data_IF_609056771703
#
_entry.id   IF_609056771703
#
_cell.length_a   1.000
_cell.length_b   1.000
_cell.length_c   1.000
_cell.angle_alpha   90.00
_cell.angle_beta   90.00
_cell.angle_gamma   90.00
#
_symmetry.space_group_name_H-M   'P 1'
#
loop_
_entity.id
_entity.type
_entity.pdbx_description
1 polymer ?
#
# COMPACT_ATOMS: atom_id res chain seq x y z
N UNK A 1 -40.77 7.49 10.13
CA UNK A 1 -40.27 6.56 10.43
C UNK A 1 -40.11 5.84 9.62
N UNK A 2 -38.51 6.34 8.74
CA UNK A 2 -37.48 5.33 7.93
C UNK A 2 -35.95 5.48 8.58
N UNK A 3 -35.60 4.49 9.12
CA UNK A 3 -34.31 4.77 9.42
C UNK A 3 -33.40 4.14 8.40
N UNK A 4 -32.41 5.36 7.95
CA UNK A 4 -31.34 4.81 6.73
C UNK A 4 -30.29 4.74 7.77
N UNK A 5 -30.23 3.56 7.54
CA UNK A 5 -28.64 2.66 7.94
C UNK A 5 -27.20 3.59 8.31
N UNK A 6 -26.77 4.65 9.37
CA UNK A 6 -25.18 5.13 9.19
C UNK A 6 -24.27 4.13 9.28
N UNK A 7 -23.40 3.17 8.31
CA UNK A 7 -22.29 2.90 8.20
C UNK A 7 -21.12 3.84 8.28
N UNK A 8 -20.55 3.76 9.41
CA UNK A 8 -18.97 4.26 10.03
C UNK A 8 -18.14 4.00 8.95
N UNK A 9 -17.22 4.86 8.52
CA UNK A 9 -16.28 5.25 7.74
C UNK A 9 -15.51 5.78 8.22
N UNK A 10 -14.33 5.00 8.82
CA UNK A 10 -13.00 5.32 9.23
C UNK A 10 -12.43 6.29 8.51
N UNK A 11 -12.61 7.49 9.22
CA UNK A 11 -11.66 8.96 9.28
C UNK A 11 -10.01 8.66 8.86
N UNK A 12 -9.45 8.54 7.60
CA UNK A 12 -8.21 8.40 7.24
C UNK A 12 -7.28 9.71 7.44
N UNK A 13 -6.22 9.96 8.48
CA UNK A 13 -5.26 10.88 8.48
C UNK A 13 -4.69 11.02 7.25
N UNK A 14 -5.12 12.41 6.38
CA UNK A 14 -4.37 12.91 5.56
C UNK A 14 -2.90 13.29 6.09
N UNK A 15 -1.57 12.82 5.61
CA UNK A 15 -0.06 13.75 5.21
C UNK A 15 -0.10 13.93 4.58
N UNK A 16 -0.01 15.62 4.03
CA UNK A 16 0.11 16.81 2.99
C UNK A 16 1.47 16.55 2.99
N UNK A 17 2.02 15.75 1.73
CA UNK A 17 3.27 15.66 1.82
C UNK A 17 3.54 17.62 0.55
N UNK A 18 4.29 18.20 0.97
CA UNK A 18 5.03 19.20 0.19
C UNK A 18 4.27 20.50 -1.05
N UNK A 19 3.07 20.16 -1.39
CA UNK A 19 2.70 21.10 -2.52
C UNK A 19 1.67 22.24 -1.77
N UNK A 20 2.30 23.16 -2.33
CA UNK A 20 0.94 24.54 -2.20
C UNK A 20 0.24 24.18 -2.49
N UNK A 21 -1.02 23.73 -1.85
CA UNK A 21 -2.57 23.58 -2.10
C UNK A 21 -3.48 24.75 -2.50
N UNK A 22 -3.12 25.36 -3.73
CA UNK A 22 -4.11 26.86 -3.92
C UNK A 22 -5.32 26.30 -3.35
N UNK A 23 -6.20 26.58 -2.55
CA UNK A 23 -7.62 26.57 -2.24
C UNK A 23 -7.55 25.34 -1.17
N UNK A 24 -7.01 24.55 -0.57
CA UNK A 24 -7.83 24.14 0.62
C UNK A 24 -8.48 24.66 2.01
N UNK A 25 -9.53 25.26 1.94
CA UNK A 25 -10.34 25.37 2.77
C UNK A 25 -10.37 24.66 4.01
N UNK A 26 -9.72 25.20 4.94
CA UNK A 26 -9.60 24.43 6.31
C UNK A 26 -11.65 24.34 7.00
N UNK A 27 -11.65 22.81 6.88
CA UNK A 27 -12.58 22.32 7.55
C UNK A 27 -13.35 22.40 9.07
N UNK A 28 -12.39 23.25 9.56
CA UNK A 28 -12.71 23.64 11.13
C UNK A 28 -13.46 25.41 10.42
N UNK A 29 -13.27 26.04 9.68
CA UNK A 29 -14.39 27.04 8.96
C UNK A 29 -15.42 26.88 8.50
N UNK A 30 -16.28 25.40 8.53
CA UNK A 30 -17.23 25.89 8.25
C UNK A 30 -18.73 25.48 9.31
N UNK A 31 -19.58 26.23 9.14
CA UNK A 31 -20.78 26.47 10.02
C UNK A 31 -21.21 25.19 10.80
N UNK A 32 -20.88 24.83 12.00
CA UNK A 32 -21.77 23.38 12.51
C UNK A 32 -20.63 21.89 11.96
N UNK A 33 -19.43 22.56 12.52
CA UNK A 33 -18.45 21.41 12.13
C UNK A 33 -18.48 19.65 13.01
N UNK A 34 -19.47 19.62 13.88
CA UNK A 34 -19.44 18.29 14.42
C UNK A 34 -19.78 16.99 13.35
N UNK A 35 -20.20 17.81 12.46
CA UNK A 35 -20.36 16.23 11.11
C UNK A 35 -20.57 17.41 10.18
N UNK A 36 -19.57 18.03 9.22
CA UNK A 36 -19.66 18.25 8.04
C UNK A 36 -20.13 17.44 7.48
N UNK A 37 -21.26 17.77 6.77
CA UNK A 37 -22.37 16.79 5.86
C UNK A 37 -21.66 16.71 4.89
N UNK A 38 -21.34 15.31 4.67
CA UNK A 38 -20.75 14.64 3.23
C UNK A 38 -21.52 15.49 1.46
N UNK A 39 -22.21 15.81 1.87
CA UNK A 39 -22.69 17.05 0.66
C UNK A 39 -21.67 18.11 0.32
N UNK A 40 -20.75 18.38 1.41
CA UNK A 40 -19.78 19.68 0.87
C UNK A 40 -18.89 19.24 0.84
N UNK A 41 -18.41 18.29 0.38
CA UNK A 41 -17.16 17.31 0.05
C UNK A 41 -17.11 17.00 -1.65
N UNK A 42 -16.16 17.35 -2.33
CA UNK A 42 -16.33 16.87 -3.80
C UNK A 42 -16.47 16.02 -4.37
N UNK A 43 -17.33 15.01 -4.51
CA UNK A 43 -17.12 13.79 -4.94
C UNK A 43 -15.87 13.32 -6.10
N UNK A 44 -15.39 14.01 -6.90
CA UNK A 44 -14.01 13.83 -8.03
C UNK A 44 -13.05 13.92 -7.01
N UNK A 45 -12.85 14.93 -6.14
CA UNK A 45 -11.44 15.43 -5.51
C UNK A 45 -11.37 14.91 -4.04
N UNK A 46 -12.51 14.88 -3.55
CA UNK A 46 -12.87 14.57 -2.11
C UNK A 46 -12.28 15.63 -1.52
N UNK A 47 -12.19 16.79 -1.50
CA UNK A 47 -11.80 17.90 -0.78
C UNK A 47 -13.07 18.73 -0.55
N UNK A 48 -13.00 19.90 0.13
CA UNK A 48 -13.88 20.35 0.35
C UNK A 48 -14.64 21.20 -0.93
N UNK A 49 -15.72 21.22 -0.96
CA UNK A 49 -16.46 22.23 -2.68
C UNK A 49 -15.90 23.69 -2.27
N UNK A 50 -14.48 24.05 -3.49
CA UNK A 50 -14.19 25.09 -3.81
C UNK A 50 -15.25 25.72 -5.06
N UNK A 51 -15.77 26.66 -4.96
CA UNK A 51 -17.13 27.11 -5.54
C UNK A 51 -17.79 26.18 -6.28
N UNK A 52 -18.58 25.82 -5.05
CA UNK A 52 -19.97 24.90 -5.69
C UNK A 52 -20.48 25.03 -6.60
N UNK A 53 -20.67 24.35 -7.78
CA UNK A 53 -21.73 23.96 -8.79
C UNK A 53 -22.62 22.53 -8.40
N UNK A 54 -23.56 22.77 -8.60
CA UNK A 54 -24.36 21.48 -8.12
C UNK A 54 -25.42 21.12 -9.70
N UNK A 55 -25.71 19.51 -9.59
CA UNK A 55 -26.16 19.25 -10.86
C UNK A 55 -27.56 19.46 -10.35
N UNK A 56 -28.43 20.17 -11.54
CA UNK A 56 -30.05 20.30 -11.38
C UNK A 56 -30.84 19.21 -11.45
N UNK A 57 -30.09 18.27 -11.71
CA UNK A 57 -31.45 16.76 -11.85
C UNK A 57 -30.90 15.94 -10.78
N UNK A 58 -29.71 16.10 -10.19
CA UNK A 58 -29.18 14.76 -9.12
C UNK A 58 -29.43 16.23 -7.75
N UNK A 59 -28.79 17.19 -7.70
CA UNK A 59 -28.18 18.30 -7.25
C UNK A 59 -27.02 17.84 -6.15
N UNK A 60 -26.43 16.97 -6.70
CA UNK A 60 -24.93 16.42 -5.92
C UNK A 60 -23.76 17.88 -6.46
N UNK A 61 -23.31 18.11 -5.22
CA UNK A 61 -22.17 19.68 -5.67
C UNK A 61 -20.70 19.00 -6.19
N UNK A 62 -20.06 19.67 -6.82
CA UNK A 62 -18.64 19.45 -7.10
C UNK A 62 -17.81 20.78 -6.95
N UNK A 63 -16.83 20.65 -6.91
CA UNK A 63 -15.75 22.02 -6.84
C UNK A 63 -16.14 22.61 -8.68
N UNK A 64 -16.25 23.54 -9.23
CA UNK A 64 -16.10 24.45 -10.18
C UNK A 64 -14.66 23.37 -11.05
N UNK A 65 -13.44 24.01 -10.63
CA UNK A 65 -12.58 23.07 -11.52
C UNK A 65 -12.67 21.77 -11.74
N UNK A 66 -13.72 20.90 -10.79
CA UNK A 66 -13.46 19.51 -10.88
C UNK A 66 -14.61 19.31 -12.18
N UNK A 67 -15.61 19.81 -11.92
CA UNK A 67 -16.64 20.25 -13.15
C UNK A 67 -16.83 20.18 -14.26
N UNK A 68 -15.84 21.34 -14.64
CA UNK A 68 -15.54 22.04 -15.59
C UNK A 68 -14.47 20.91 -16.08
N UNK A 69 -13.83 20.46 -15.72
CA UNK A 69 -12.91 19.44 -16.72
C UNK A 69 -13.58 18.16 -16.27
N UNK A 70 -14.87 17.65 -16.11
CA UNK A 70 -15.60 16.69 -15.87
C UNK A 70 -16.51 17.09 -17.38
N UNK A 71 -17.46 18.19 -17.36
CA UNK A 71 -18.32 18.01 -17.95
C UNK A 71 -17.86 18.17 -19.72
N UNK A 72 -16.61 18.26 -20.22
CA UNK A 72 -15.90 18.14 -21.08
C UNK A 72 -17.09 17.18 -21.82
N UNK A 73 -17.25 16.29 -21.56
CA UNK A 73 -17.81 14.96 -22.24
C UNK A 73 -19.96 15.55 -22.01
N UNK A 74 -20.16 16.71 -21.50
CA UNK A 74 -21.73 17.14 -21.26
C UNK A 74 -22.43 16.14 -20.29
N UNK A 75 -21.50 14.87 -19.59
CA UNK A 75 -22.26 14.04 -18.78
C UNK A 75 -22.02 14.39 -17.48
N UNK A 76 -22.92 14.40 -16.16
CA UNK A 76 -22.66 14.32 -15.09
C UNK A 76 -22.31 13.24 -14.30
N UNK A 77 -21.29 13.48 -13.42
CA UNK A 77 -20.45 12.33 -13.18
C UNK A 77 -21.06 10.95 -12.14
N UNK A 78 -22.55 11.54 -11.91
CA UNK A 78 -23.93 10.53 -10.98
C UNK A 78 -24.73 9.79 -12.65
N UNK A 79 -24.28 10.33 -13.73
CA UNK A 79 -24.71 9.41 -14.57
C UNK A 79 -26.13 10.55 -15.38
N UNK A 80 -26.14 11.49 -14.83
CA UNK A 80 -27.69 12.06 -15.53
C UNK A 80 -27.45 12.63 -16.91
N UNK A 81 -28.57 12.51 -17.34
CA UNK A 81 -28.67 12.95 -18.83
C UNK A 81 -28.04 14.35 -19.57
N UNK A 82 -28.09 14.94 -18.51
CA UNK A 82 -27.25 16.54 -19.30
C UNK A 82 -26.96 17.23 -17.66
N UNK A 83 -26.10 17.53 -17.19
CA UNK A 83 -26.06 18.45 -16.58
C UNK A 83 -26.45 20.11 -16.34
N UNK A 84 -27.43 20.29 -15.82
CA UNK A 84 -27.44 21.48 -15.30
C UNK A 84 -26.78 22.11 -14.53
N UNK A 85 -25.89 23.53 -15.03
CA UNK A 85 -24.94 24.16 -13.86
C UNK A 85 -26.26 24.96 -12.61
N UNK A 86 -26.19 24.64 -11.67
CA UNK A 86 -26.94 25.33 -10.47
C UNK A 86 -25.88 25.88 -9.73
N UNK A 87 -25.26 27.14 -9.08
CA UNK A 87 -24.84 27.81 -8.04
C UNK A 87 -25.48 27.69 -7.05
N UNK A 88 -24.39 27.01 -6.19
CA UNK A 88 -24.75 26.94 -4.53
C UNK A 88 -23.61 27.85 -3.76
N UNK A 89 -24.48 28.18 -3.42
CA UNK A 89 -23.82 29.20 -2.06
C UNK A 89 -23.62 28.80 -0.52
N UNK A 90 -22.55 28.32 -0.33
CA UNK A 90 -22.67 27.22 1.20
C UNK A 90 -22.00 28.69 2.12
N UNK A 91 -22.69 28.43 3.04
CA UNK A 91 -22.76 29.44 4.21
C UNK A 91 -21.27 28.77 5.21
N UNK A 92 -20.51 29.86 5.19
CA UNK A 92 -18.82 29.47 5.92
C UNK A 92 -18.58 30.77 6.87
N UNK A 93 -18.24 30.31 8.15
CA UNK A 93 -17.68 30.83 8.93
C UNK A 93 -16.43 32.06 8.34
N UNK A 94 -16.15 33.13 8.81
CA UNK A 94 -14.97 33.94 9.03
C UNK A 94 -14.20 32.91 9.87
N UNK A 95 -12.60 33.14 9.52
CA UNK A 95 -11.81 32.63 10.03
C UNK A 95 -11.36 32.71 11.64
N UNK A 96 -11.68 34.40 11.38
CA UNK A 96 -11.40 35.08 12.71
C UNK A 96 -12.53 34.99 13.91
N UNK A 97 -13.34 33.59 13.85
CA UNK A 97 -14.40 32.87 14.69
C UNK A 97 -13.80 32.84 16.12
N UNK A 98 -12.31 32.62 16.11
CA UNK A 98 -11.71 32.08 17.48
C UNK A 98 -11.54 33.93 17.91
N UNK A 99 -11.82 34.89 17.45
CA UNK A 99 -11.69 36.23 17.92
C UNK A 99 -12.64 37.20 18.16
N UNK A 100 -13.94 35.94 18.26
CA UNK A 100 -15.38 36.62 18.09
C UNK A 100 -15.64 37.26 16.75
N UNK A 101 -15.56 36.60 15.95
CA UNK A 101 -16.17 37.07 14.33
C UNK A 101 -16.82 36.10 14.46
N UNK A 102 -18.61 36.63 14.73
CA UNK A 102 -19.62 35.80 14.83
C UNK A 102 -20.47 36.20 12.79
N UNK A 103 -19.48 36.21 12.05
CA UNK A 103 -20.20 36.85 10.75
C UNK A 103 -20.24 34.97 9.91
N UNK A 104 -21.22 34.71 9.68
CA UNK A 104 -21.84 33.47 8.67
C UNK A 104 -21.88 34.38 6.94
N UNK A 105 -20.90 33.84 6.41
CA UNK A 105 -20.71 34.52 4.75
C UNK A 105 -21.09 33.32 4.21
N UNK A 106 -21.20 33.48 2.67
CA UNK A 106 -21.46 33.21 1.36
C UNK A 106 -20.34 33.11 0.99
N UNK A 107 -19.34 32.05 0.09
CA UNK A 107 -17.93 32.00 -0.27
C UNK A 107 -18.09 33.23 -0.79
N UNK A 108 -18.48 33.59 -1.98
CA UNK A 108 -18.18 34.91 -2.51
C UNK A 108 -17.86 36.32 -1.90
N UNK A 109 -18.71 36.14 -0.67
CA UNK A 109 -18.46 37.28 0.25
C UNK A 109 -17.15 37.42 1.18
N UNK A 110 -16.92 36.15 1.39
CA UNK A 110 -15.98 35.40 2.81
C UNK A 110 -14.75 36.24 2.45
N UNK A 111 -14.14 36.38 1.66
CA UNK A 111 -13.19 36.59 1.38
C UNK A 111 -13.13 38.31 0.86
N UNK A 112 -13.58 39.07 0.68
CA UNK A 112 -14.26 40.64 0.98
C UNK A 112 -14.10 40.83 2.07
N UNK A 113 -15.01 40.06 3.19
CA UNK A 113 -14.72 40.24 4.53
C UNK A 113 -13.58 40.18 5.58
N UNK A 114 -12.93 38.99 4.95
CA UNK A 114 -11.43 39.04 5.38
C UNK A 114 -10.71 39.76 5.37
N UNK A 115 -10.29 40.63 3.84
CA UNK A 115 -9.74 41.64 3.65
C UNK A 115 -10.02 42.98 4.25
N UNK A 116 -11.44 43.06 3.88
CA UNK A 116 -11.91 44.89 4.38
C UNK A 116 -12.91 44.92 4.99
N UNK A 117 -13.44 43.49 5.63
CA UNK A 117 -14.77 44.20 6.51
C UNK A 117 -14.55 43.56 8.05
N UNK A 118 -13.71 42.22 7.82
CA UNK A 118 -13.40 42.33 9.24
C UNK A 118 -13.18 42.88 10.47
N UNK A 119 -13.94 42.95 11.50
CA UNK A 119 -13.26 43.77 12.45
C UNK A 119 -11.75 42.96 12.86
N UNK A 120 -11.42 41.85 13.03
CA UNK A 120 -10.59 41.09 13.57
C UNK A 120 -9.46 40.22 12.28
N UNK A 121 -8.83 41.24 11.24
CA UNK A 121 -8.22 40.76 10.14
C UNK A 121 -7.29 39.96 11.02
N UNK A 122 -6.90 38.79 10.47
CA UNK A 122 -6.56 37.66 10.93
C UNK A 122 -4.95 37.19 9.66
N UNK A 123 -4.05 36.78 9.88
CA UNK A 123 -3.29 36.31 9.57
C UNK A 123 -2.15 35.16 9.97
N UNK A 124 -1.38 34.04 8.97
CA UNK A 124 -1.27 32.98 9.32
C UNK A 124 0.25 33.15 10.09
N UNK A 125 1.00 32.96 11.08
CA UNK A 125 2.38 33.09 11.68
C UNK A 125 3.31 32.07 10.41
N UNK A 126 4.10 32.75 9.98
CA UNK A 126 4.93 32.03 9.26
C UNK A 126 6.01 31.08 9.74
N UNK A 127 6.04 30.87 11.14
CA UNK A 127 6.38 30.21 11.74
C UNK A 127 5.95 28.63 12.57
N UNK A 128 5.15 28.98 13.26
CA UNK A 128 3.87 28.11 13.90
C UNK A 128 2.57 27.82 12.97
N UNK A 129 2.79 27.78 11.97
CA UNK A 129 1.01 28.31 11.18
C UNK A 129 -0.16 28.37 11.63
N UNK A 130 -0.20 29.15 12.77
CA UNK A 130 -1.47 29.56 13.78
C UNK A 130 -1.63 30.84 13.20
N UNK A 131 -3.50 30.58 13.28
CA UNK A 131 -3.46 32.17 12.88
C UNK A 131 -3.87 32.87 14.04
N UNK A 132 -3.15 34.48 13.72
CA UNK A 132 -2.96 35.38 14.51
C UNK A 132 -3.84 36.91 13.84
N UNK A 133 -3.79 37.60 14.93
CA UNK A 133 -4.31 39.19 14.91
C UNK A 133 -3.51 39.58 13.97
N UNK A 134 -4.02 40.20 12.85
CA UNK A 134 -2.80 41.49 11.94
C UNK A 134 -2.15 42.00 13.24
N UNK A 135 -2.58 43.06 13.87
CA UNK A 135 -2.04 43.96 15.07
C UNK A 135 -1.09 43.20 16.34
N UNK A 136 -1.35 41.73 16.22
CA UNK A 136 -0.42 41.02 17.12
C UNK A 136 0.51 40.12 16.30
N UNK A 137 0.38 40.08 15.47
CA UNK A 137 1.55 39.15 14.47
C UNK A 137 2.86 39.40 14.53
N UNK A 138 3.31 40.28 14.42
CA UNK A 138 4.82 40.93 14.81
C UNK A 138 5.13 41.25 16.27
N UNK A 139 4.78 41.21 16.74
CA UNK A 139 4.83 40.37 18.50
C UNK A 139 4.86 39.65 18.54
N UNK A 140 4.05 38.19 17.90
CA UNK A 140 4.01 36.91 17.77
C UNK A 140 5.12 36.46 17.51
N UNK A 141 5.30 36.94 16.05
CA UNK A 141 6.71 36.30 15.35
C UNK A 141 8.27 36.67 15.75
N UNK A 142 8.25 37.53 16.75
CA UNK A 142 9.51 37.75 16.95
C UNK A 142 9.43 36.82 18.14
N UNK A 143 8.54 36.43 19.25
CA UNK A 143 8.78 35.53 20.20
C UNK A 143 8.46 33.94 18.91
N UNK A 144 7.95 33.71 18.39
CA UNK A 144 7.63 32.41 18.16
C UNK A 144 8.86 32.38 16.95
N UNK A 145 9.70 32.97 16.74
CA UNK A 145 10.69 33.08 15.47
C UNK A 145 11.52 31.91 16.41
N UNK A 146 11.79 33.04 17.63
CA UNK A 146 13.06 32.38 18.90
C UNK A 146 12.74 31.03 18.95
N UNK A 147 11.81 30.64 19.21
CA UNK A 147 11.42 29.34 20.14
C UNK A 147 12.36 28.10 18.78
N UNK A 148 12.74 27.18 19.64
CA UNK A 148 13.14 26.05 18.98
C UNK A 148 12.58 24.94 18.26
N UNK A 149 12.86 24.73 16.97
CA UNK A 149 12.21 23.43 16.13
C UNK A 149 13.33 22.68 16.17
N UNK A 150 12.98 21.44 15.80
CA UNK A 150 13.72 20.35 15.11
C UNK A 150 13.97 20.19 13.65
N UNK A 151 15.11 19.88 13.34
CA UNK A 151 15.21 19.75 12.28
C UNK A 151 14.90 18.04 11.24
N UNK A 152 14.21 18.07 10.94
CA UNK A 152 13.30 16.92 10.47
C UNK A 152 14.92 15.78 9.79
N UNK A 153 15.71 15.89 9.19
CA UNK A 153 17.12 15.37 8.72
C UNK A 153 18.15 15.08 9.38
N UNK A 154 18.58 16.75 10.58
CA UNK A 154 19.51 15.91 11.43
C UNK A 154 18.85 15.85 12.92
N UNK A 155 17.44 16.30 13.31
CA UNK A 155 17.58 16.20 14.56
C UNK A 155 17.72 17.42 15.23
N UNK A 156 18.48 18.22 15.09
CA UNK A 156 18.87 19.45 15.52
C UNK A 156 18.02 20.34 15.88
N UNK A 157 18.00 21.02 16.76
CA UNK A 157 17.35 22.18 17.27
C UNK A 157 18.14 23.39 17.21
N UNK A 158 16.78 24.27 16.31
CA UNK A 158 17.28 25.30 15.47
C UNK A 158 15.73 26.42 16.01
N UNK A 159 16.31 27.91 16.05
CA UNK A 159 15.85 28.96 16.19
C UNK A 159 14.37 28.81 14.87
N UNK A 160 13.04 28.73 15.10
CA UNK A 160 11.83 28.52 14.15
C UNK A 160 12.36 29.40 12.81
N UNK A 161 13.13 30.77 13.29
CA UNK A 161 13.39 31.84 12.02
C UNK A 161 14.38 31.09 11.09
N UNK A 162 15.44 30.21 11.63
CA UNK A 162 16.41 29.50 10.72
C UNK A 162 15.83 28.40 9.86
N UNK A 163 15.44 27.34 10.80
CA UNK A 163 14.99 26.00 10.50
C UNK A 163 14.19 26.26 9.08
N UNK A 164 14.12 27.11 8.31
CA UNK A 164 13.53 27.17 6.86
C UNK A 164 14.85 26.92 5.81
N UNK A 165 15.57 28.32 6.56
CA UNK A 165 17.37 28.28 5.88
C UNK A 165 18.26 26.71 6.24
N UNK A 166 17.96 26.29 7.23
CA UNK A 166 18.94 25.14 7.48
C UNK A 166 17.89 23.93 7.57
N UNK A 167 17.20 23.85 7.48
CA UNK A 167 16.53 22.60 6.16
C UNK A 167 17.10 22.20 4.88
N UNK A 168 17.04 23.41 4.43
CA UNK A 168 17.53 23.63 2.92
C UNK A 168 19.31 23.30 2.94
N UNK A 169 19.95 23.72 3.41
CA UNK A 169 21.43 23.27 3.59
C UNK A 169 21.73 22.33 4.10
N UNK A 170 20.87 21.67 5.49
CA UNK A 170 21.09 20.41 6.05
C UNK A 170 20.88 19.01 4.74
N UNK A 171 20.14 19.72 4.22
CA UNK A 171 19.53 18.80 3.03
C UNK A 171 20.97 18.37 1.72
N UNK A 172 21.51 19.61 1.66
CA UNK A 172 22.37 19.68 0.94
C UNK A 172 23.66 18.73 1.84
N UNK A 173 24.15 19.04 2.97
CA UNK A 173 24.99 18.24 3.58
C UNK A 173 24.66 16.86 4.12
N UNK A 174 23.66 16.92 3.97
CA UNK A 174 23.31 14.99 4.45
C UNK A 174 23.55 14.43 3.16
N UNK A 175 23.09 14.48 1.84
CA UNK A 175 23.35 14.23 0.23
C UNK A 175 25.05 13.88 0.24
N UNK A 176 25.62 15.21 0.55
CA UNK A 176 27.07 14.85 0.53
C UNK A 176 28.18 13.78 1.33
N UNK A 177 26.93 13.75 2.67
CA UNK A 177 28.05 13.00 3.06
C UNK A 177 27.36 11.38 2.74
N UNK A 178 26.22 11.16 2.52
CA UNK A 178 25.97 9.97 1.56
C UNK A 178 27.00 9.60 0.52
N UNK A 179 27.18 10.52 -0.46
CA UNK A 179 27.98 10.21 -1.78
C UNK A 179 29.24 10.16 -1.36
N UNK A 180 29.89 11.03 -0.20
CA UNK A 180 31.22 10.47 0.17
C UNK A 180 30.59 8.97 1.31
N UNK A 181 29.89 8.75 1.57
CA UNK A 181 29.91 7.31 2.28
C UNK A 181 30.06 6.27 1.06
N UNK A 182 29.00 6.46 -0.27
CA UNK A 182 28.97 5.69 -0.96
C UNK A 182 30.93 5.80 -1.90
N UNK A 183 31.78 6.94 -1.94
CA UNK A 183 33.00 6.54 -2.48
C UNK A 183 33.59 6.05 -1.75
N UNK A 184 33.71 6.48 -0.59
CA UNK A 184 34.45 5.35 -0.09
C UNK A 184 34.36 4.00 0.26
N UNK A 185 33.08 3.46 0.23
CA UNK A 185 32.19 1.75 0.04
C UNK A 185 33.25 1.55 -1.24
N UNK A 186 32.96 2.09 -2.51
CA UNK A 186 33.56 1.93 -3.95
C UNK A 186 35.24 1.48 -3.62
N UNK A 187 35.75 2.46 -3.08
CA UNK A 187 36.81 2.78 -3.07
C UNK A 187 37.77 1.49 -2.00
N UNK A 188 36.66 1.08 -1.00
CA UNK A 188 37.02 -0.50 -0.15
C UNK A 188 36.93 -1.12 -1.36
N UNK A 189 36.14 -1.63 -2.43
CA UNK A 189 35.81 -2.50 -3.45
C UNK A 189 36.55 -2.77 -4.15
N UNK A 190 37.55 -1.65 -4.42
CA UNK A 190 38.94 -1.89 -5.15
C UNK A 190 39.67 -2.94 -5.08
N UNK A 191 39.65 -4.27 -5.79
CA UNK A 191 40.40 -5.46 -5.92
C UNK A 191 41.96 -5.59 -5.58
N UNK A 192 42.52 -5.36 -4.27
CA UNK A 192 43.58 -5.97 -4.25
C UNK A 192 43.92 -6.65 -5.02
N UNK A 193 44.32 -6.14 -6.13
CA UNK A 193 46.02 -7.28 -7.01
C UNK A 193 46.74 -7.58 -6.01
N UNK A 194 46.30 -8.57 -4.84
CA UNK A 194 47.02 -9.54 -3.96
C UNK A 194 47.63 -10.48 -4.52
N UNK A 195 48.59 -10.95 -5.54
CA UNK A 195 49.64 -11.87 -4.99
C UNK A 195 49.22 -12.99 -4.26
N UNK A 196 48.86 -14.11 -4.51
CA UNK A 196 48.71 -15.17 -3.79
C UNK A 196 49.62 -15.12 -2.72
N UNK A 197 49.51 -15.25 -1.17
CA UNK A 197 50.37 -15.01 -0.44
C UNK A 197 50.43 -16.89 0.02
N UNK A 198 51.13 -17.70 -0.19
CA UNK A 198 50.72 -19.18 0.25
C UNK A 198 50.09 -19.59 1.73
N UNK A 199 49.73 -21.13 1.27
CA UNK A 199 48.53 -21.22 2.33
C UNK A 199 49.12 -21.85 3.72
N UNK A 200 49.95 -21.15 4.37
CA UNK A 200 49.60 -21.47 6.13
C UNK A 200 49.24 -20.04 6.72
N UNK A 201 48.23 -19.25 7.12
CA UNK A 201 47.36 -19.51 8.57
C UNK A 201 46.23 -19.14 8.47
N UNK A 202 45.31 -20.22 9.38
CA UNK A 202 43.81 -19.63 9.01
C UNK A 202 43.58 -19.51 10.21
N UNK A 203 44.14 -18.21 11.01
CA UNK A 203 43.08 -18.20 12.40
C UNK A 203 42.68 -16.29 12.41
N UNK A 204 43.24 -15.87 11.41
CA UNK A 204 42.28 -14.59 11.04
C UNK A 204 41.12 -14.15 10.67
N UNK A 205 40.49 -14.81 9.84
CA UNK A 205 39.58 -14.65 8.90
C UNK A 205 37.79 -14.75 10.08
N UNK A 206 37.98 -15.12 11.18
CA UNK A 206 37.23 -15.12 12.29
C UNK A 206 37.03 -13.86 12.75
N UNK A 207 38.03 -12.97 13.17
CA UNK A 207 38.22 -11.88 13.80
C UNK A 207 37.45 -10.71 12.91
N UNK A 208 37.07 -10.62 11.56
CA UNK A 208 36.23 -9.52 10.68
C UNK A 208 34.79 -10.23 10.85
N UNK A 209 34.22 -11.20 10.83
CA UNK A 209 32.98 -11.85 10.80
C UNK A 209 32.82 -11.10 12.28
N UNK A 210 32.91 -10.71 13.53
CA UNK A 210 32.72 -10.23 14.74
C UNK A 210 32.47 -8.66 14.90
N UNK A 211 32.83 -8.05 13.69
CA UNK A 211 33.14 -6.12 13.92
C UNK A 211 31.90 -6.07 13.01
N UNK A 212 31.12 -6.75 12.54
CA UNK A 212 29.36 -6.35 12.01
C UNK A 212 28.28 -7.48 11.91
N UNK A 213 28.51 -7.63 13.50
CA UNK A 213 26.96 -7.98 14.05
C UNK A 213 26.12 -6.89 14.30
N UNK A 214 25.19 -6.87 12.73
CA UNK A 214 24.09 -6.40 13.33
C UNK A 214 23.11 -7.05 13.84
N UNK A 215 23.06 -6.73 14.98
CA UNK A 215 22.15 -7.35 16.19
C UNK A 215 20.50 -8.32 15.98
N UNK A 216 20.97 -9.36 15.92
CA UNK A 216 19.73 -10.16 15.62
C UNK A 216 17.78 -9.29 15.48
N UNK A 217 18.24 -8.40 16.52
CA UNK A 217 17.06 -7.87 16.67
C UNK A 217 16.76 -6.67 15.61
N UNK A 218 17.80 -6.31 15.11
CA UNK A 218 17.70 -5.26 13.25
C UNK A 218 17.48 -6.05 12.08
N UNK A 219 18.00 -7.34 12.13
CA UNK A 219 17.73 -8.29 11.12
C UNK A 219 16.25 -8.65 11.32
N UNK A 220 15.43 -9.06 12.78
CA UNK A 220 13.93 -9.14 12.50
C UNK A 220 12.69 -8.13 12.06
N UNK A 221 13.69 -6.56 12.24
CA UNK A 221 12.68 -5.83 12.31
C UNK A 221 12.68 -5.33 10.88
N UNK A 222 13.72 -5.62 10.31
CA UNK A 222 13.98 -5.88 8.81
C UNK A 222 13.40 -6.36 7.98
N UNK A 223 13.22 -7.83 8.25
CA UNK A 223 12.43 -8.44 7.46
C UNK A 223 11.03 -8.38 7.94
N UNK A 224 10.78 -7.85 9.02
CA UNK A 224 9.41 -7.31 9.50
C UNK A 224 8.86 -6.28 8.29
N UNK A 225 9.48 -5.19 8.40
CA UNK A 225 9.64 -3.71 7.35
C UNK A 225 9.19 -4.91 6.05
N UNK A 226 9.93 -5.78 5.20
CA UNK A 226 10.41 -6.19 4.20
C UNK A 226 8.67 -6.53 3.84
N UNK A 227 8.75 -7.56 4.96
CA UNK A 227 6.84 -8.41 4.60
C UNK A 227 6.11 -7.23 4.76
N UNK A 228 6.22 -5.96 5.33
CA UNK A 228 4.87 -5.93 5.73
C UNK A 228 5.06 -4.68 4.28
N UNK A 229 5.79 -4.44 3.49
CA UNK A 229 6.16 -3.38 2.27
C UNK A 229 5.15 -4.58 1.17
N UNK A 230 5.76 -5.40 1.27
CA UNK A 230 5.54 -6.85 0.26
C UNK A 230 3.80 -6.90 0.34
N UNK A 231 3.34 -7.18 1.81
CA UNK A 231 2.24 -7.49 1.77
C UNK A 231 0.72 -6.29 1.42
N UNK A 232 1.67 -5.14 1.79
CA UNK A 232 0.91 -3.55 1.21
C UNK A 232 0.62 -4.03 -0.27
N UNK A 233 1.39 -4.11 -1.23
CA UNK A 233 1.81 -4.45 -2.61
C UNK A 233 0.41 -5.64 -2.52
N UNK A 234 0.75 -6.49 -2.49
CA UNK A 234 -0.37 -7.71 -2.49
C UNK A 234 -1.71 -7.23 -2.10
N UNK A 235 -1.91 -6.66 -0.51
CA UNK A 235 -3.17 -6.00 -0.60
C UNK A 235 -3.72 -5.15 -1.77
N UNK A 236 -2.64 -4.11 -2.38
CA UNK A 236 -3.48 -3.38 -3.11
C UNK A 236 -3.29 -3.67 -4.67
N UNK A 237 -2.60 -4.91 -5.05
CA UNK A 237 -3.41 -5.64 -6.16
C UNK A 237 -4.28 -6.29 -5.89
N UNK A 238 -4.49 -6.99 -5.00
CA UNK A 238 -6.20 -7.42 -5.08
C UNK A 238 -7.29 -6.47 -4.48
N UNK A 239 -6.95 -5.30 -3.78
CA UNK A 239 -7.89 -4.06 -3.90
C UNK A 239 -8.49 -3.48 -5.75
N UNK A 240 -7.43 -3.77 -6.21
CA UNK A 240 -7.34 -3.17 -7.55
C UNK A 240 -8.10 -4.07 -8.30
N UNK A 241 -7.99 -5.31 -8.21
CA UNK A 241 -8.64 -6.28 -9.22
C UNK A 241 -9.60 -6.74 -8.68
N UNK A 242 -10.17 -6.83 -7.42
CA UNK A 242 -11.54 -6.54 -6.90
C UNK A 242 -12.25 -5.26 -7.23
N UNK A 243 -11.58 -4.16 -7.11
CA UNK A 243 -12.83 -2.40 -7.14
C UNK A 243 -13.14 -2.94 -8.92
N UNK A 244 -12.63 -3.24 -9.65
CA UNK A 244 -12.58 -3.22 -10.94
C UNK A 244 -11.73 -4.26 -12.32
N UNK A 245 -12.75 -5.38 -12.12
CA UNK A 245 -12.50 -6.58 -12.49
C UNK A 245 -12.30 -6.81 -14.16
N UNK A 246 -12.66 -5.92 -14.59
CA UNK A 246 -12.79 -5.45 -16.29
C UNK A 246 -11.74 -4.39 -16.87
N UNK A 247 -10.78 -3.70 -15.52
CA UNK A 247 -10.35 -2.59 -16.11
C UNK A 247 -8.43 -2.72 -15.75
N UNK A 248 -8.04 -4.32 -16.29
CA UNK A 248 -6.88 -4.60 -16.07
C UNK A 248 -6.04 -3.85 -17.56
N UNK A 249 -5.05 -2.64 -17.10
CA UNK A 249 -4.29 -2.04 -18.19
C UNK A 249 -3.75 -3.01 -19.41
N UNK A 250 -4.37 -2.37 -20.53
CA UNK A 250 -4.27 -3.31 -21.59
C UNK A 250 -2.47 -3.43 -22.26
N UNK A 251 -1.67 -2.83 -21.55
CA UNK A 251 -0.50 -3.19 -21.65
C UNK A 251 0.30 -4.64 -21.22
N UNK A 252 -0.87 -4.98 -19.89
CA UNK A 252 -0.67 -6.06 -19.11
C UNK A 252 -1.45 -7.62 -20.10
N UNK A 253 -2.54 -7.00 -20.77
CA UNK A 253 -2.73 -8.11 -21.81
C UNK A 253 -2.00 -8.47 -23.02
N UNK A 254 -1.47 -7.18 -23.36
CA UNK A 254 -0.50 -6.66 -24.83
C UNK A 254 0.91 -8.08 -24.46
N UNK A 255 1.85 -7.52 -23.29
CA UNK A 255 2.44 -8.71 -22.90
C UNK A 255 2.00 -10.26 -22.84
N UNK A 256 1.32 -10.71 -21.89
CA UNK A 256 0.77 -12.00 -21.68
C UNK A 256 0.28 -12.22 -23.11
N UNK A 257 -0.58 -11.83 -23.84
CA UNK A 257 -0.76 -12.12 -25.22
C UNK A 257 0.72 -12.78 -26.73
N UNK A 258 1.67 -11.76 -26.36
CA UNK A 258 2.85 -11.77 -27.14
C UNK A 258 3.48 -12.55 -25.97
N UNK A 259 3.66 -13.43 -24.93
CA UNK A 259 3.97 -14.45 -24.28
C UNK A 259 3.53 -15.87 -24.80
N UNK A 260 1.94 -16.04 -25.16
CA UNK A 260 1.44 -16.90 -25.04
C UNK A 260 1.23 -17.42 -26.78
N UNK A 261 1.11 -16.49 -27.35
CA UNK A 261 1.07 -16.76 -28.98
C UNK A 261 2.47 -17.38 -29.68
N UNK A 262 3.28 -17.55 -29.18
CA UNK A 262 4.36 -17.98 -29.24
C UNK A 262 4.47 -19.67 -28.69
N UNK A 263 3.80 -20.21 -28.04
CA UNK A 263 3.88 -21.73 -27.31
C UNK A 263 2.60 -22.40 -28.06
N UNK A 264 1.58 -21.28 -28.50
CA UNK A 264 0.02 -22.11 -28.79
C UNK A 264 -0.18 -21.45 -30.72
N UNK A 265 0.74 -22.28 -31.05
CA UNK A 265 -0.06 -21.67 -32.94
C UNK A 265 -1.13 -22.28 -33.28
N UNK A 266 -1.99 -20.91 -33.84
CA UNK A 266 -3.02 -21.03 -34.69
C UNK A 266 -4.40 -20.43 -33.89
N UNK A 267 -4.98 -19.56 -34.85
CA UNK A 267 -5.74 -18.59 -34.62
C UNK A 267 -7.40 -18.15 -34.60
N UNK A 268 -7.43 -19.80 -34.12
CA UNK A 268 -9.34 -20.27 -34.32
C UNK A 268 -9.83 -19.90 -32.80
N UNK A 269 -8.84 -20.52 -31.69
CA UNK A 269 -9.47 -20.87 -30.09
C UNK A 269 -9.57 -19.68 -29.34
N UNK A 270 -9.97 -18.45 -29.90
CA UNK A 270 -9.93 -16.90 -29.11
C UNK A 270 -11.31 -17.93 -28.29
N UNK A 271 -12.00 -17.46 -28.44
CA UNK A 271 -13.52 -18.18 -27.31
C UNK A 271 -12.81 -19.11 -25.81
N UNK A 272 -12.33 -20.29 -26.26
CA UNK A 272 -12.05 -21.61 -25.52
C UNK A 272 -10.85 -20.87 -24.17
N UNK A 273 -9.83 -20.15 -24.98
CA UNK A 273 -8.89 -20.07 -24.04
C UNK A 273 -9.46 -18.48 -23.34
N UNK A 274 -10.48 -17.76 -23.57
CA UNK A 274 -10.75 -16.66 -22.83
C UNK A 274 -11.43 -17.61 -22.12
N UNK A 275 -12.31 -18.37 -21.12
CA UNK A 275 -12.77 -19.27 -21.08
C UNK A 275 -12.13 -20.06 -19.82
N UNK A 276 -10.72 -20.31 -20.70
CA UNK A 276 -9.59 -21.06 -19.82
C UNK A 276 -9.13 -20.41 -18.86
N UNK A 277 -8.81 -19.15 -19.22
CA UNK A 277 -8.18 -17.59 -18.36
C UNK A 277 -8.89 -17.46 -17.71
N UNK A 278 -10.25 -17.50 -17.45
CA UNK A 278 -11.28 -17.15 -16.47
C UNK A 278 -11.13 -18.19 -15.30
N UNK A 279 -11.24 -19.52 -15.55
CA UNK A 279 -11.20 -20.28 -14.56
C UNK A 279 -9.60 -20.34 -13.50
N UNK A 280 -8.43 -20.19 -14.83
CA UNK A 280 -7.12 -20.52 -13.89
C UNK A 280 -6.91 -18.89 -13.65
N UNK A 281 -7.22 -17.83 -13.77
CA UNK A 281 -7.78 -16.77 -12.99
C UNK A 281 -8.13 -17.01 -11.69
N UNK A 282 -9.70 -17.41 -11.64
CA UNK A 282 -10.61 -17.45 -10.17
C UNK A 282 -9.63 -18.60 -9.48
N UNK A 283 -8.67 -19.83 -9.75
CA UNK A 283 -8.24 -20.65 -9.39
C UNK A 283 -6.86 -20.38 -8.65
N UNK A 284 -6.44 -19.61 -9.21
CA UNK A 284 -4.87 -18.37 -8.93
C UNK A 284 -5.65 -17.80 -7.45
N UNK A 285 -6.17 -16.61 -7.66
CA UNK A 285 -7.17 -15.92 -6.69
C UNK A 285 -7.38 -16.22 -5.53
N UNK A 286 -7.87 -17.82 -5.76
CA UNK A 286 -8.68 -18.27 -4.45
C UNK A 286 -7.69 -19.42 -3.96
N UNK A 287 -6.16 -19.26 -4.48
CA UNK A 287 -5.26 -20.07 -3.57
C UNK A 287 -4.39 -18.96 -3.18
N UNK A 288 -4.24 -17.75 -3.70
CA UNK A 288 -3.89 -16.49 -3.50
C UNK A 288 -4.72 -16.44 -2.07
N UNK A 289 -6.02 -16.16 -1.95
CA UNK A 289 -6.83 -15.47 -0.74
C UNK A 289 -6.88 -16.61 0.02
N UNK A 290 -6.66 -17.73 -0.37
CA UNK A 290 -6.81 -19.83 1.04
C UNK A 290 -5.44 -19.36 1.51
N UNK A 291 -4.79 -19.12 0.88
CA UNK A 291 -3.07 -19.09 1.47
C UNK A 291 -2.83 -17.84 2.25
N UNK A 292 -3.32 -16.89 1.82
CA UNK A 292 -3.22 -15.33 3.10
C UNK A 292 -4.33 -15.74 3.87
N UNK A 293 -5.51 -16.28 4.09
CA UNK A 293 -6.55 -16.82 4.89
C UNK A 293 -5.61 -18.04 6.12
N UNK A 294 -4.69 -18.81 5.33
CA UNK A 294 -4.31 -19.64 6.32
C UNK A 294 -3.27 -18.97 7.26
N UNK A 295 -2.31 -18.01 6.42
CA UNK A 295 -1.40 -17.43 6.97
C UNK A 295 -1.35 -16.22 7.97
N UNK A 296 -3.01 -15.79 8.28
CA UNK A 296 -3.55 -15.13 9.11
C UNK A 296 -4.35 -15.77 10.21
N UNK A 297 -4.83 -16.95 10.12
CA UNK A 297 -5.67 -17.01 10.83
C UNK A 297 -5.15 -18.29 12.07
N UNK A 298 -4.04 -18.66 11.48
CA UNK A 298 -3.58 -20.10 12.45
C UNK A 298 -2.05 -19.59 12.27
N UNK A 299 -1.12 -18.64 13.31
CA UNK A 299 0.04 -18.88 12.96
C UNK A 299 0.84 -19.99 13.92
N UNK A 300 -0.09 -20.79 14.60
CA UNK A 300 0.86 -22.06 15.19
C UNK A 300 1.13 -22.88 14.51
N UNK A 301 -0.11 -23.10 13.29
CA UNK A 301 -0.17 -24.67 12.53
C UNK A 301 1.18 -24.60 11.40
N UNK A 302 1.54 -23.42 11.04
CA UNK A 302 2.54 -22.89 10.57
C UNK A 302 4.36 -23.36 11.26
N UNK A 303 4.55 -23.15 12.23
CA UNK A 303 5.71 -23.75 13.00
C UNK A 303 5.32 -25.29 12.86
N UNK A 304 4.47 -25.98 12.14
CA UNK A 304 4.37 -27.60 12.00
C UNK A 304 4.92 -28.09 11.01
N UNK A 305 4.63 -27.00 10.18
CA UNK A 305 4.40 -27.43 8.05
C UNK A 305 5.65 -26.76 7.86
N UNK A 306 6.58 -27.45 7.40
CA UNK A 306 7.78 -26.48 6.89
C UNK A 306 7.28 -26.21 5.30
N UNK A 307 8.40 -25.03 5.12
CA UNK A 307 8.37 -25.04 3.49
C UNK A 307 8.00 -25.66 2.63
N UNK A 308 8.68 -27.06 2.63
CA UNK A 308 8.86 -28.19 1.98
C UNK A 308 7.49 -28.47 1.92
N UNK A 309 6.53 -28.83 2.44
CA UNK A 309 5.31 -29.42 3.13
C UNK A 309 4.21 -28.73 2.37
N UNK A 310 4.09 -27.62 2.44
CA UNK A 310 3.60 -26.60 1.85
C UNK A 310 3.90 -26.10 0.13
N UNK A 311 5.05 -26.53 -0.15
CA UNK A 311 4.90 -26.93 -1.49
C UNK A 311 4.41 -27.76 -2.26
N UNK A 312 4.63 -29.15 -1.87
CA UNK A 312 4.41 -30.84 -1.93
C UNK A 312 2.74 -30.57 -2.00
N UNK A 313 2.43 -29.72 -0.91
CA UNK A 313 0.79 -29.66 -0.35
C UNK A 313 0.34 -28.76 -2.34
N UNK A 314 0.72 -27.48 -2.47
CA UNK A 314 0.54 -26.54 -3.15
C UNK A 314 0.54 -27.75 -4.63
N UNK A 315 1.86 -28.32 -4.92
CA UNK A 315 2.15 -29.04 -6.36
C UNK A 315 1.05 -30.20 -6.46
N UNK A 316 0.44 -30.98 -5.00
CA UNK A 316 -0.59 -31.71 -5.53
C UNK A 316 -1.82 -31.19 -5.59
N UNK A 317 -2.18 -29.86 -4.63
CA UNK A 317 -3.29 -29.45 -5.74
C UNK A 317 -3.54 -28.73 -6.69
N UNK A 318 -2.53 -28.49 -7.31
CA UNK A 318 -2.31 -27.97 -8.99
C UNK A 318 -2.67 -29.02 -9.68
N UNK A 319 -1.95 -30.29 -9.43
CA UNK A 319 -2.09 -31.51 -10.30
C UNK A 319 -3.59 -32.06 -10.09
N UNK A 320 -4.09 -32.62 -9.31
CA UNK A 320 -5.69 -32.67 -8.80
C UNK A 320 -6.77 -31.83 -9.30
N UNK A 321 -6.53 -30.32 -9.57
CA UNK A 321 -6.97 -29.28 -10.17
C UNK A 321 -6.94 -29.22 -11.77
N UNK A 322 -6.03 -29.18 -11.88
CA UNK A 322 -5.39 -29.30 -13.33
C UNK A 322 -5.85 -30.47 -14.37
N UNK A 323 -5.58 -31.85 -13.68
CA UNK A 323 -6.37 -33.07 -13.94
C UNK A 323 -7.61 -32.85 -14.02
N UNK A 324 -8.63 -32.44 -13.32
CA UNK A 324 -9.97 -32.35 -12.91
C UNK A 324 -10.49 -31.88 -14.14
N UNK A 325 -9.79 -30.52 -14.33
CA UNK A 325 -10.44 -29.63 -15.41
C UNK A 325 -10.05 -30.20 -17.39
N UNK A 326 -8.75 -31.28 -17.02
CA UNK A 326 -8.22 -31.57 -18.37
C UNK A 326 -9.33 -32.65 -18.45
N UNK A 327 -10.12 -33.96 -17.59
CA UNK A 327 -10.46 -34.62 -17.49
C UNK A 327 -12.09 -34.05 -17.84
N UNK A 328 -12.01 -33.37 -17.31
CA UNK A 328 -14.02 -32.49 -17.53
C UNK A 328 -14.10 -31.83 -18.85
N UNK A 329 -13.15 -31.05 -19.45
CA UNK A 329 -12.70 -30.74 -21.03
C UNK A 329 -12.70 -31.90 -21.83
N UNK A 330 -12.00 -32.81 -21.47
CA UNK A 330 -11.76 -33.97 -22.53
C UNK A 330 -13.06 -35.09 -22.87
N UNK A 331 -13.80 -35.15 -21.39
CA UNK A 331 -15.10 -35.44 -21.87
C UNK A 331 -16.26 -34.88 -22.39
N UNK A 332 -16.23 -33.62 -22.49
CA UNK A 332 -17.20 -32.53 -22.90
C UNK A 332 -16.59 -32.56 -24.97
N UNK A 333 -15.23 -32.66 -24.93
CA UNK A 333 -14.76 -33.02 -26.40
C UNK A 333 -15.01 -34.47 -27.24
N UNK A 334 -14.67 -35.49 -26.64
CA UNK A 334 -15.17 -36.37 -27.35
C UNK A 334 -16.67 -37.33 -27.24
N UNK A 335 -16.89 -37.54 -28.36
CA UNK A 335 -18.02 -37.97 -28.90
C UNK A 335 -17.56 -39.39 -29.14
N UNK A 336 -16.38 -40.26 -28.70
CA UNK A 336 -16.13 -41.38 -29.51
C UNK A 336 -15.67 -42.32 -28.13
N UNK A 337 -15.81 -43.28 -27.47
CA UNK A 337 -15.65 -44.13 -26.46
C UNK A 337 -13.86 -44.56 -27.04
N UNK A 338 -13.38 -45.16 -27.77
CA UNK A 338 -12.18 -45.33 -28.12
C UNK A 338 -11.00 -43.94 -27.61
N UNK A 339 -11.28 -43.65 -27.82
CA UNK A 339 -10.22 -41.74 -27.83
C UNK A 339 -10.08 -41.56 -26.29
N UNK A 340 -11.20 -42.28 -25.41
CA UNK A 340 -11.42 -41.95 -23.90
C UNK A 340 -10.13 -42.36 -23.12
N UNK A 341 -10.13 -44.06 -23.56
CA UNK A 341 -9.70 -44.62 -22.86
C UNK A 341 -7.84 -44.60 -23.02
N UNK A 342 -7.38 -44.38 -24.22
CA UNK A 342 -5.66 -44.06 -24.74
C UNK A 342 -5.45 -42.64 -24.10
N UNK A 343 -6.41 -41.75 -24.11
CA UNK A 343 -6.06 -40.24 -23.61
C UNK A 343 -5.78 -40.42 -21.95
N UNK A 344 -6.57 -40.84 -21.42
CA UNK A 344 -6.95 -41.56 -19.83
C UNK A 344 -5.47 -42.65 -19.39
N UNK A 345 -5.20 -43.46 -20.06
CA UNK A 345 -3.89 -44.18 -19.94
C UNK A 345 -2.16 -43.66 -19.83
N UNK A 346 -2.24 -42.34 -21.26
CA UNK A 346 -1.19 -41.85 -21.58
C UNK A 346 -1.39 -40.80 -20.06
N UNK A 347 -2.38 -40.37 -19.80
CA UNK A 347 -2.18 -39.20 -18.78
C UNK A 347 -2.12 -40.13 -17.35
N UNK A 348 -2.45 -40.93 -16.92
CA UNK A 348 -1.90 -41.83 -15.64
C UNK A 348 -0.60 -42.64 -15.99
N UNK A 349 -0.53 -42.99 -17.27
CA UNK A 349 1.12 -43.15 -17.17
C UNK A 349 2.56 -42.39 -17.37
N UNK A 350 1.90 -40.94 -17.70
CA UNK A 350 2.92 -39.88 -17.29
C UNK A 350 2.66 -39.15 -15.56
N UNK A 351 1.81 -39.64 -15.05
CA UNK A 351 1.44 -38.98 -13.99
C UNK A 351 2.46 -40.38 -12.78
N UNK A 352 2.12 -41.68 -12.89
CA UNK A 352 2.88 -42.73 -12.01
C UNK A 352 4.76 -42.55 -13.28
N UNK A 353 5.09 -42.26 -14.00
CA UNK A 353 6.58 -41.82 -14.49
C UNK A 353 6.69 -40.54 -13.52
N UNK A 354 6.35 -39.27 -13.15
CA UNK A 354 6.45 -38.42 -12.78
C UNK A 354 6.45 -38.66 -11.28
N UNK A 355 5.48 -38.91 -10.52
CA UNK A 355 5.36 -39.81 -9.06
C UNK A 355 6.70 -40.37 -8.39
N UNK A 356 7.18 -41.66 -9.52
CA UNK A 356 8.27 -42.40 -8.91
C UNK A 356 9.55 -41.75 -8.64
N UNK A 357 9.75 -41.02 -9.91
CA UNK A 357 10.99 -39.24 -9.57
C UNK A 357 10.75 -38.74 -8.03
N UNK A 358 10.18 -39.02 -7.50
CA UNK A 358 9.98 -37.99 -6.29
C UNK A 358 10.28 -39.21 -5.01
N UNK A 359 9.60 -40.50 -5.12
CA UNK A 359 9.97 -41.37 -4.13
C UNK A 359 10.97 -41.48 -3.48
N UNK A 360 12.56 -41.30 -4.11
CA UNK A 360 13.95 -41.40 -3.53
C UNK A 360 14.12 -39.83 -2.16
N UNK A 361 13.45 -38.81 -2.40
CA UNK A 361 13.41 -38.20 -1.21
C UNK A 361 12.70 -38.51 -0.09
N UNK A 362 11.35 -38.95 -0.10
CA UNK A 362 10.88 -39.63 0.64
C UNK A 362 11.52 -40.45 1.78
N UNK A 363 12.14 -41.32 1.11
CA UNK A 363 13.09 -42.24 1.69
C UNK A 363 14.47 -41.95 2.98
N UNK A 364 14.87 -40.49 2.49
CA UNK A 364 15.67 -40.35 3.22
C UNK A 364 15.58 -39.15 4.29
N UNK A 365 14.09 -38.87 4.29
CA UNK A 365 13.56 -38.33 5.44
C UNK A 365 13.20 -38.97 7.06
N UNK A 366 13.16 -40.54 6.88
CA UNK A 366 13.10 -41.73 7.58
C UNK A 366 14.33 -41.92 8.61
N UNK A 367 15.10 -41.85 7.75
CA UNK A 367 16.33 -41.99 8.59
C UNK A 367 17.17 -41.12 9.34
N UNK A 368 16.70 -39.48 9.04
CA UNK A 368 16.82 -38.79 10.09
C UNK A 368 16.21 -38.32 11.48
N UNK A 369 14.74 -38.60 11.48
CA UNK A 369 13.96 -38.62 11.99
C UNK A 369 14.00 -39.84 13.48
N UNK A 370 14.73 -41.00 13.19
CA UNK A 370 15.14 -41.60 14.17
C UNK A 370 16.33 -41.41 14.65
N UNK A 371 17.02 -40.42 14.88
CA UNK A 371 18.21 -40.22 15.75
C UNK A 371 17.79 -39.31 17.12
N UNK A 372 16.84 -38.52 17.01
CA UNK A 372 16.50 -37.42 18.24
C UNK A 372 15.79 -38.42 19.45
N UNK A 373 17.01 -38.46 20.60
CA UNK A 373 16.34 -39.33 21.95
C UNK A 373 16.37 -38.19 22.81
N UNK A 374 14.91 -37.85 23.37
CA UNK A 374 15.00 -36.86 24.51
C UNK A 374 15.80 -37.03 25.41
N UNK A 375 16.10 -36.13 25.95
CA UNK A 375 17.20 -35.70 26.87
C UNK A 375 15.96 -35.43 28.14
N UNK A 376 15.83 -36.36 29.35
CA UNK A 376 14.83 -36.10 30.65
C UNK A 376 15.60 -34.38 30.81
N UNK A 377 14.44 -33.65 31.24
CA UNK A 377 14.08 -32.35 32.04
C UNK A 377 13.50 -32.65 33.30
N UNK A 378 14.50 -32.68 34.20
CA UNK A 378 13.36 -32.48 35.29
C UNK A 378 13.35 -31.17 35.91
N UNK A 379 12.24 -30.89 37.08
CA UNK A 379 12.10 -29.27 37.11
C UNK A 379 12.54 -29.15 38.80
N UNK A 380 13.12 -28.39 39.45
CA UNK A 380 13.37 -28.15 40.61
C UNK A 380 12.26 -27.58 41.63
N UNK A 381 12.15 -28.14 42.76
CA UNK A 381 11.07 -28.11 43.72
C UNK A 381 11.11 -26.88 44.48
N UNK A 382 9.92 -26.00 44.82
CA UNK A 382 9.82 -24.79 45.09
C UNK A 382 9.74 -24.97 46.42
N UNK A 383 10.45 -25.18 47.14
CA UNK A 383 10.77 -25.19 48.47
C UNK A 383 12.09 -23.97 49.02
N UNK A 384 12.61 -23.22 48.07
CA UNK A 384 13.24 -22.37 48.75
C UNK A 384 13.35 -20.95 48.82
N UNK A 385 12.11 -20.15 49.36
CA UNK A 385 12.34 -18.81 48.77
C UNK A 385 11.98 -18.41 50.61
N UNK A 386 13.31 -18.32 51.05
CA UNK A 386 12.67 -17.92 52.61
C UNK A 386 13.20 -16.34 53.07
N UNK A 387 13.01 -15.05 53.57
CA UNK A 387 11.57 -14.29 53.30
C UNK A 387 12.75 -13.01 53.09
#
# INVERSE_FOLDING_TARGET
MADVNDQAINQRTIRSSGAVSIGSIDYKRIWNCESVPRKFFCPICSCLLWQPHSCGSCQSSFCETCILKWTQMNSCPYGCEKYEDRRCSPQIRCQSFQYDCTSVLSYDKLEKHQISQCPYPSTICQYCERLMLVNTIEVHEQQCGQRMGSCSICNQFIPLYLLKEYQSSCNLSSIQNYLQTMNDLQNTIQPTNTYLPDMATLSTAIQFGNLFTVTSEEQKIREYYYNLAWWRRIQFLVCLILMKPFDVPQNLLVIWSTGCGIILGDSTALASTYFFFRNIYTGFLFIVVFTGILHSSIPWFLNLVDDISIMVFSTILFLVVGTSIIYTNAHRLSKGHKLRYVLLEYILTVFVENCLDIYPFLFSLDTCLSGLEMGHFSWPDPAQIEP
#
